data_IF_622112768630
#
_entry.id   IF_622112768630
#
_cell.length_a   1.000
_cell.length_b   1.000
_cell.length_c   1.000
_cell.angle_alpha   90.00
_cell.angle_beta   90.00
_cell.angle_gamma   90.00
#
_symmetry.space_group_name_H-M   'P 1'
#
loop_
_entity.id
_entity.type
_entity.pdbx_description
1 polymer ?
#
# COMPACT_ATOMS: atom_id res chain seq x y z
N UNK A 1 -10.62 -2.65 -11.79
CA UNK A 1 -11.45 -4.48 -10.74
C UNK A 1 -10.91 -5.27 -12.34
N UNK A 2 -10.93 -4.73 -13.71
CA UNK A 2 -10.40 -5.90 -14.65
C UNK A 2 -9.17 -6.30 -14.48
N UNK A 3 -8.05 -5.06 -14.31
CA UNK A 3 -6.80 -5.41 -14.23
C UNK A 3 -6.26 -6.83 -13.04
N UNK A 4 -6.97 -6.56 -12.16
CA UNK A 4 -6.69 -7.22 -10.82
C UNK A 4 -6.68 -8.25 -10.88
N UNK A 5 -8.11 -8.97 -11.33
CA UNK A 5 -8.20 -9.88 -12.26
C UNK A 5 -8.00 -10.70 -12.95
N UNK A 6 -7.09 -10.19 -13.94
CA UNK A 6 -6.51 -10.12 -15.07
C UNK A 6 -4.52 -10.71 -14.56
N UNK A 7 -4.29 -9.68 -13.95
CA UNK A 7 -2.78 -9.81 -12.99
C UNK A 7 -2.77 -10.60 -12.21
N UNK A 8 -3.96 -11.66 -11.48
CA UNK A 8 -3.90 -12.57 -10.90
C UNK A 8 -3.83 -13.74 -11.56
N UNK A 9 -4.76 -13.69 -12.94
CA UNK A 9 -5.13 -14.96 -14.00
C UNK A 9 -3.65 -14.92 -14.40
N UNK A 10 -3.06 -14.37 -14.95
CA UNK A 10 -1.70 -14.40 -15.34
C UNK A 10 -0.44 -14.84 -14.35
N UNK A 11 -0.71 -15.20 -13.10
CA UNK A 11 0.39 -15.66 -11.78
C UNK A 11 0.64 -14.63 -11.37
N UNK A 12 0.43 -13.54 -10.98
CA UNK A 12 0.54 -12.04 -10.55
C UNK A 12 0.13 -12.74 -8.61
N UNK A 13 1.20 -12.96 -8.01
CA UNK A 13 0.98 -12.97 -6.27
C UNK A 13 0.97 -11.70 -5.44
N UNK A 14 1.17 -10.84 -6.24
CA UNK A 14 1.20 -9.57 -5.59
C UNK A 14 0.51 -8.29 -5.97
N UNK A 15 -0.42 -7.72 -5.54
CA UNK A 15 -1.55 -6.48 -6.48
C UNK A 15 -0.37 -5.00 -6.19
N UNK A 16 -0.60 -4.35 -6.72
CA UNK A 16 0.04 -3.01 -6.83
C UNK A 16 -1.16 -2.31 -7.07
N UNK A 17 -2.48 -1.92 -6.05
CA UNK A 17 -3.10 -0.83 -5.51
C UNK A 17 -2.13 0.72 -5.63
N UNK A 18 -3.67 1.37 -5.83
CA UNK A 18 -3.27 2.98 -5.15
C UNK A 18 -5.08 3.46 -4.77
N UNK A 19 -4.47 3.37 -3.54
CA UNK A 19 -5.61 4.10 -2.68
C UNK A 19 -5.68 5.49 -2.42
N UNK A 20 -6.48 5.87 -2.84
CA UNK A 20 -6.42 7.83 -2.44
C UNK A 20 -7.49 8.05 -1.68
N UNK A 21 -6.75 8.12 -0.23
CA UNK A 21 -7.42 8.32 0.33
C UNK A 21 -7.75 10.45 0.65
N UNK A 22 -7.29 10.81 -0.01
CA UNK A 22 -7.58 12.01 -0.72
C UNK A 22 -8.82 12.28 -0.70
N UNK A 23 -9.92 10.99 -1.31
CA UNK A 23 -11.54 11.45 -1.64
C UNK A 23 -11.93 11.15 -0.39
N UNK A 24 -11.79 10.55 1.05
CA UNK A 24 -12.33 10.59 2.08
C UNK A 24 -12.50 11.62 2.60
N UNK A 25 -11.11 12.88 3.06
CA UNK A 25 -10.80 13.91 3.42
C UNK A 25 -11.42 14.93 2.37
N UNK A 26 -11.98 14.81 1.00
CA UNK A 26 -13.21 15.61 0.49
C UNK A 26 -13.96 15.40 0.53
N UNK A 27 -14.80 13.89 1.12
CA UNK A 27 -16.20 13.70 1.29
C UNK A 27 -16.68 13.12 0.39
N UNK A 28 -15.99 12.33 -0.37
CA UNK A 28 -16.55 11.63 -1.61
C UNK A 28 -16.59 9.85 -1.55
N UNK A 29 -17.53 9.66 -0.92
CA UNK A 29 -17.15 8.89 0.16
C UNK A 29 -17.88 7.71 -1.15
N UNK A 30 -18.30 7.44 -2.07
CA UNK A 30 -18.73 6.54 -2.94
C UNK A 30 -17.13 5.77 -3.47
N UNK A 31 -16.28 6.92 -4.00
CA UNK A 31 -15.10 6.63 -4.35
C UNK A 31 -14.44 5.97 -2.93
N UNK A 32 -14.77 6.08 -2.18
CA UNK A 32 -13.96 5.26 -0.77
C UNK A 32 -14.51 3.72 -0.67
N UNK A 33 -15.62 3.67 -1.46
CA UNK A 33 -16.27 2.34 -1.38
C UNK A 33 -15.75 1.79 -2.36
N UNK A 34 -15.92 2.68 -3.37
CA UNK A 34 -14.69 1.55 -4.56
C UNK A 34 -13.56 0.79 -4.19
N UNK A 35 -12.97 2.14 -2.91
CA UNK A 35 -11.34 1.41 -2.32
C UNK A 35 -11.73 0.23 -1.33
N UNK A 36 -12.65 0.36 -0.76
CA UNK A 36 -12.93 -0.91 0.00
C UNK A 36 -13.06 -2.25 -0.37
N UNK A 37 -14.04 -1.94 -1.66
CA UNK A 37 -14.69 -3.25 -2.84
C UNK A 37 -13.38 -3.61 -3.33
N UNK A 38 -12.22 -2.82 -3.69
CA UNK A 38 -11.30 -3.01 -4.14
C UNK A 38 -10.26 -4.34 -3.52
N UNK A 39 -9.80 -3.85 -1.98
CA UNK A 39 -9.61 -4.74 -1.16
C UNK A 39 -10.36 -6.25 -0.95
N UNK A 40 -11.59 -6.03 -0.98
CA UNK A 40 -12.22 -7.51 -0.69
C UNK A 40 -11.92 -8.37 -2.34
N UNK A 41 -12.02 -7.65 -3.66
CA UNK A 41 -11.49 -7.62 -4.49
C UNK A 41 -9.98 -8.88 -4.45
N UNK A 42 -9.32 -8.17 -4.11
CA UNK A 42 -7.88 -8.83 -3.86
C UNK A 42 -7.63 -10.44 -3.03
N UNK A 43 -8.28 -9.97 -1.93
CA UNK A 43 -8.81 -11.19 -1.05
C UNK A 43 -9.71 -12.01 -1.49
N UNK A 44 -10.27 -11.72 -2.66
CA UNK A 44 -11.37 -13.27 -3.21
C UNK A 44 -10.44 -13.70 -3.88
N UNK A 45 -9.49 -12.76 -4.60
CA UNK A 45 -8.94 -13.15 -5.99
C UNK A 45 -7.33 -13.94 -5.35
N UNK A 46 -7.17 -14.19 -4.09
CA UNK A 46 -6.20 -15.20 -3.49
C UNK A 46 -4.64 -14.56 -3.75
N UNK A 47 -5.01 -12.91 -3.73
CA UNK A 47 -3.04 -12.58 -3.49
C UNK A 47 -2.72 -12.43 -2.59
N UNK A 48 -1.22 -12.59 -2.29
CA UNK A 48 -0.42 -13.00 -0.95
C UNK A 48 -0.63 -11.61 -0.63
N UNK A 49 -0.24 -10.38 -1.71
CA UNK A 49 0.26 -8.97 -1.08
C UNK A 49 -0.87 -8.55 -1.64
N UNK A 50 -1.23 -7.08 -0.94
CA UNK A 50 -1.86 -6.19 -1.40
C UNK A 50 -0.57 -4.87 -1.09
N UNK A 51 -0.34 -4.10 -2.01
CA UNK A 51 0.28 -2.46 -1.60
C UNK A 51 -0.33 -1.41 -1.77
N UNK A 52 -0.09 -0.43 -1.60
CA UNK A 52 -0.79 1.41 -1.75
C UNK A 52 -0.33 1.94 -2.20
N UNK A 53 1.00 2.15 -3.01
CA UNK A 53 1.03 2.35 -4.27
C UNK A 53 2.13 2.00 -5.49
N UNK A 54 2.32 2.82 -6.18
CA UNK A 54 3.47 2.43 -6.97
C UNK A 54 4.27 2.68 -7.11
N UNK A 55 4.64 3.91 -6.50
CA UNK A 55 5.70 5.59 -6.38
C UNK A 55 6.39 5.90 -7.46
N UNK A 56 5.26 5.60 -8.32
CA UNK A 56 5.83 6.48 -9.85
C UNK A 56 4.09 7.84 -9.69
N UNK A 57 3.61 7.77 -9.11
CA UNK A 57 2.75 8.63 -8.57
C UNK A 57 2.87 9.75 -8.04
N UNK A 58 2.11 11.14 -7.83
CA UNK A 58 2.66 12.30 -7.26
C UNK A 58 2.44 11.81 -5.38
N UNK A 59 1.91 10.80 -5.10
CA UNK A 59 1.86 10.40 -3.48
C UNK A 59 2.25 9.29 -3.23
N UNK A 60 3.04 9.07 -2.50
CA UNK A 60 3.17 7.35 -1.04
C UNK A 60 2.26 7.00 -0.49
N UNK A 61 2.10 5.78 0.32
CA UNK A 61 1.83 5.36 1.22
C UNK A 61 1.40 6.17 2.47
N UNK A 62 0.10 5.92 2.53
CA UNK A 62 -0.16 7.07 4.00
C UNK A 62 -0.11 5.91 4.80
N UNK A 63 -0.58 6.50 6.53
CA UNK A 63 -0.95 5.84 7.71
C UNK A 63 -2.46 5.34 7.51
N UNK A 64 -3.26 6.18 7.06
CA UNK A 64 -4.54 6.28 6.68
C UNK A 64 -4.50 5.21 5.52
N UNK A 65 -4.16 5.35 4.68
CA UNK A 65 -4.55 3.74 3.58
C UNK A 65 -3.73 2.08 4.34
N UNK A 66 -2.71 2.15 5.11
CA UNK A 66 -2.41 1.22 5.83
C UNK A 66 -3.35 0.62 6.76
N UNK A 67 -4.12 1.60 7.03
CA UNK A 67 -4.98 1.24 8.50
C UNK A 67 -6.65 0.51 7.88
N UNK A 68 -6.74 1.47 6.31
CA UNK A 68 -8.19 1.53 5.62
C UNK A 68 -7.73 -0.26 5.02
N UNK A 69 -6.70 -0.52 4.59
CA UNK A 69 -6.30 -1.55 4.09
C UNK A 69 -6.80 -3.27 5.26
N UNK A 70 -6.08 -2.64 5.71
CA UNK A 70 -5.96 -3.75 7.46
C UNK A 70 -7.46 -4.38 8.24
N UNK A 71 -8.62 -2.91 7.85
CA UNK A 71 -9.61 -3.21 8.15
C UNK A 71 -10.30 -4.12 7.55
N UNK A 72 -10.11 -4.04 5.80
CA UNK A 72 -11.39 -4.54 5.03
C UNK A 72 -10.72 -5.40 3.71
N UNK A 73 -9.16 -5.96 4.35
CA UNK A 73 -8.32 -7.09 3.47
C UNK A 73 -8.61 -8.05 4.44
N UNK A 74 -8.96 -9.68 3.51
CA UNK A 74 -8.82 -10.46 4.77
C UNK A 74 -7.50 -10.92 5.43
N UNK A 75 -7.64 -11.65 5.96
CA UNK A 75 -6.70 -12.20 7.15
C UNK A 75 -5.14 -13.13 6.08
N UNK A 76 -5.39 -13.25 5.24
CA UNK A 76 -4.55 -13.91 4.42
C UNK A 76 -3.76 -13.29 3.80
N UNK A 77 -3.91 -12.24 3.79
CA UNK A 77 -3.83 -10.98 2.22
C UNK A 77 -2.58 -9.91 3.43
N UNK A 78 -1.77 -10.47 3.13
CA UNK A 78 -0.43 -9.12 3.60
C UNK A 78 -0.32 -7.93 2.68
N UNK A 79 -0.10 -6.58 4.30
CA UNK A 79 0.01 -5.65 3.52
C UNK A 79 1.15 -4.91 2.69
N UNK A 80 1.36 -3.93 1.86
CA UNK A 80 3.00 -3.77 1.55
C UNK A 80 2.98 -2.07 1.58
N UNK A 81 2.99 -1.69 2.90
CA UNK A 81 3.11 -0.12 2.49
C UNK A 81 4.08 0.35 1.35
N UNK A 82 4.39 0.82 0.42
CA UNK A 82 5.28 1.59 -0.25
C UNK A 82 4.90 3.06 -0.80
N UNK A 83 6.59 3.60 -0.52
CA UNK A 83 6.62 5.03 -1.21
C UNK A 83 6.39 6.11 -0.35
N UNK A 84 7.49 7.25 -0.07
CA UNK A 84 7.81 7.84 0.42
C UNK A 84 7.96 7.56 2.48
N UNK A 85 8.37 6.29 2.74
CA UNK A 85 8.51 5.26 3.57
C UNK A 85 10.28 6.20 4.07
N UNK A 86 10.49 7.32 5.08
CA UNK A 86 11.94 8.30 5.09
C UNK A 86 12.30 8.17 6.20
N UNK A 87 12.09 7.29 6.88
CA UNK A 87 12.54 7.06 8.12
C UNK A 87 12.32 5.88 9.35
N UNK A 88 13.23 5.52 10.22
CA UNK A 88 12.74 4.17 10.90
C UNK A 88 11.74 4.35 11.47
N UNK A 89 11.05 5.48 12.11
CA UNK A 89 10.25 6.14 12.98
C UNK A 89 8.81 5.60 11.87
N UNK A 90 9.25 6.37 10.59
CA UNK A 90 7.72 6.06 9.56
C UNK A 90 7.45 4.36 9.89
N UNK A 91 9.01 3.76 8.95
CA UNK A 91 8.83 2.14 9.20
C UNK A 91 8.18 1.52 10.11
N UNK A 92 8.54 1.76 11.30
CA UNK A 92 7.88 1.27 12.65
C UNK A 92 6.49 1.79 12.70
N UNK A 93 6.03 2.73 12.36
CA UNK A 93 4.48 3.20 12.59
C UNK A 93 3.41 2.31 11.79
N UNK A 94 4.04 2.15 10.31
CA UNK A 94 3.67 1.37 9.31
C UNK A 94 3.30 0.01 9.60
N UNK A 95 4.29 -1.14 10.35
CA UNK A 95 4.42 -2.12 10.93
C UNK A 95 3.31 -2.23 11.91
N UNK A 96 3.33 -1.62 12.88
CA UNK A 96 2.41 -1.10 13.85
C UNK A 96 0.62 -1.14 13.20
N UNK A 97 0.70 -0.36 11.77
CA UNK A 97 -0.72 -0.39 11.55
C UNK A 97 -1.27 -1.17 10.66
N UNK A 98 -0.40 -2.48 10.58
CA UNK A 98 -0.54 -3.60 9.75
C UNK A 98 0.26 -4.31 8.53
N UNK A 99 1.40 -3.07 8.20
CA UNK A 99 2.19 -3.23 6.93
C UNK A 99 2.89 -4.49 7.55
N UNK A 100 2.90 -5.80 6.67
CA UNK A 100 4.28 -7.02 6.61
C UNK A 100 4.75 -6.82 6.02
N UNK A 101 5.40 -6.14 4.91
CA UNK A 101 6.60 -5.94 4.46
C UNK A 101 6.07 -3.32 3.81
N UNK A 102 7.70 -3.40 3.80
CA UNK A 102 7.86 -1.86 3.24
C UNK A 102 8.66 -1.83 2.07
N UNK A 103 7.89 -1.30 1.09
CA UNK A 103 8.81 -0.77 0.04
C UNK A 103 9.29 0.65 0.26
N UNK A 104 10.70 0.99 0.17
CA UNK A 104 11.46 1.71 0.46
C UNK A 104 13.05 1.42 -0.19
N UNK A 105 13.69 2.85 -1.06
CA UNK A 105 14.43 3.22 -1.54
C UNK A 105 15.66 3.45 -0.27
N UNK A 106 15.39 4.61 1.17
CA UNK A 106 16.30 5.04 1.98
C UNK A 106 16.15 4.50 2.94
N UNK A 107 15.32 3.69 3.57
CA UNK A 107 16.04 3.34 4.54
C UNK A 107 17.09 2.57 4.99
N UNK A 108 17.59 1.57 3.50
CA UNK A 108 19.19 1.38 3.12
C UNK A 108 20.49 2.35 2.95
N UNK A 109 20.23 3.34 2.46
CA UNK A 109 21.00 4.68 2.33
C UNK A 109 20.89 5.16 3.90
N UNK A 110 20.23 5.42 4.51
CA UNK A 110 20.04 5.55 6.20
C UNK A 110 21.06 4.40 7.15
N UNK A 111 20.56 3.37 6.68
CA UNK A 111 21.39 2.19 7.53
C UNK A 111 22.99 2.02 6.73
N UNK A 112 22.85 2.48 5.65
CA UNK A 112 24.72 2.78 4.97
C UNK A 112 25.41 3.95 5.54
N UNK A 113 24.54 5.40 6.22
CA UNK A 113 25.13 6.36 5.89
C UNK A 113 25.40 6.91 4.67
N UNK A 114 24.73 6.39 3.86
CA UNK A 114 24.67 7.36 2.03
C UNK A 114 23.58 8.08 2.15
N UNK A 115 22.41 8.19 3.14
CA UNK A 115 21.46 8.86 2.72
C UNK A 115 22.02 10.34 1.91
N UNK A 116 21.55 11.06 1.13
CA UNK A 116 21.83 12.45 0.73
C UNK A 116 20.21 13.41 0.82
N UNK A 117 19.16 12.66 1.63
CA UNK A 117 18.30 12.79 1.07
C UNK A 117 17.48 13.58 0.02
N UNK A 118 17.94 12.35 -0.98
CA UNK A 118 17.23 12.61 -2.43
C UNK A 118 16.45 11.48 -2.88
N UNK A 119 15.58 11.27 -3.05
CA UNK A 119 14.65 10.03 -3.51
C UNK A 119 13.56 9.87 -3.06
N UNK A 120 12.58 9.01 -3.48
CA UNK A 120 11.31 8.84 -2.83
C UNK A 120 11.56 7.13 -1.72
#
# INVERSE_FOLDING_TARGET
MFETKNAIANGSSEIDMVINIGFLKDGRYEEVEEEIKACEIVTNAGAEFIKTSTGFSTAGATFDDVALMKEHVGENVKIKAAGGISSFDDAEKFISLGASRLGTSRLIKIMKNTDNGAGY
#
